data_IF_388631835846
#
_entry.id   IF_388631835846
#
_cell.length_a   1.000
_cell.length_b   1.000
_cell.length_c   1.000
_cell.angle_alpha   90.00
_cell.angle_beta   90.00
_cell.angle_gamma   90.00
#
_symmetry.space_group_name_H-M   'P 1'
#
loop_
_entity.id
_entity.type
_entity.pdbx_description
1 polymer ?
#
# COMPACT_ATOMS: atom_id res chain seq x y z
N UNK A 1 7.39 1.92 -20.61
CA UNK A 1 6.95 0.36 -19.93
C UNK A 1 5.64 0.09 -19.94
N UNK A 2 5.47 -1.00 -20.41
CA UNK A 2 3.66 -1.16 -20.68
C UNK A 2 3.75 -2.31 -18.85
N UNK A 3 3.15 -1.48 -18.25
CA UNK A 3 2.63 -1.24 -16.56
C UNK A 3 1.52 -2.31 -17.10
N UNK A 4 1.05 -3.32 -17.94
CA UNK A 4 0.04 -4.11 -17.77
C UNK A 4 -0.43 -5.12 -16.86
N UNK A 5 0.71 -5.57 -16.35
CA UNK A 5 0.82 -6.54 -15.41
C UNK A 5 2.19 -6.09 -14.77
N UNK A 6 1.58 -6.36 -12.95
CA UNK A 6 2.78 -5.57 -12.01
C UNK A 6 3.63 -7.41 -11.81
N UNK A 7 4.73 -7.09 -12.03
CA UNK A 7 5.87 -8.73 -11.37
C UNK A 7 6.92 -7.97 -10.08
N UNK A 8 7.25 -8.70 -9.75
CA UNK A 8 8.34 -8.73 -8.67
C UNK A 8 9.47 -7.90 -9.44
N UNK A 9 9.73 -7.64 -10.49
CA UNK A 9 11.17 -6.77 -10.92
C UNK A 9 9.97 -5.49 -11.30
N UNK A 10 9.09 -5.22 -11.63
CA UNK A 10 8.95 -3.85 -12.18
C UNK A 10 7.99 -2.85 -10.55
N UNK A 11 7.39 -3.67 -10.24
CA UNK A 11 6.56 -3.16 -8.99
C UNK A 11 7.03 -1.71 -7.77
N UNK A 12 8.33 -1.85 -7.95
CA UNK A 12 9.01 -1.02 -6.97
C UNK A 12 9.37 0.46 -8.26
N UNK A 13 9.37 0.04 -9.61
CA UNK A 13 9.18 1.55 -10.21
C UNK A 13 7.83 1.88 -10.54
N UNK A 14 6.91 0.97 -10.35
CA UNK A 14 5.53 1.27 -11.23
C UNK A 14 4.95 2.06 -9.73
N UNK A 15 5.04 1.64 -7.94
CA UNK A 15 5.32 2.11 -7.30
C UNK A 15 5.84 3.78 -7.01
N UNK A 16 7.18 3.47 -7.09
CA UNK A 16 7.57 5.05 -6.89
C UNK A 16 7.27 6.35 -7.97
N UNK A 17 6.94 5.62 -9.53
CA UNK A 17 6.32 6.48 -10.34
C UNK A 17 4.67 6.99 -9.98
N UNK A 18 3.87 6.19 -9.32
CA UNK A 18 2.84 6.58 -8.92
C UNK A 18 2.61 7.20 -7.31
N UNK A 19 4.07 7.00 -6.80
CA UNK A 19 3.89 8.04 -5.51
C UNK A 19 4.01 8.93 -4.88
N UNK A 20 3.27 10.27 -4.51
CA UNK A 20 2.69 11.90 -4.42
C UNK A 20 1.98 11.78 -3.18
N UNK A 21 3.09 12.02 -2.15
CA UNK A 21 3.11 12.81 -0.69
C UNK A 21 3.12 14.08 -0.71
N UNK A 22 2.05 15.05 -0.54
CA UNK A 22 2.09 16.29 -0.51
C UNK A 22 2.71 16.66 0.99
N UNK A 23 3.18 15.72 1.81
CA UNK A 23 3.05 16.23 3.73
C UNK A 23 4.57 15.96 3.42
N UNK A 24 5.21 14.86 2.69
CA UNK A 24 6.47 14.30 2.80
C UNK A 24 6.93 13.56 1.55
N UNK A 25 8.23 13.94 1.03
CA UNK A 25 8.98 13.45 -0.02
C UNK A 25 10.02 13.10 0.41
N UNK A 26 10.50 12.54 1.16
CA UNK A 26 11.74 11.19 1.26
C UNK A 26 11.31 10.22 1.21
N UNK A 27 12.70 9.40 0.76
CA UNK A 27 12.51 7.96 0.57
C UNK A 27 12.11 7.32 1.65
N UNK A 28 12.41 7.44 2.97
CA UNK A 28 11.84 6.68 4.33
C UNK A 28 10.73 7.08 4.12
N UNK A 29 9.92 7.97 3.97
CA UNK A 29 8.11 8.21 4.06
C UNK A 29 7.63 7.03 3.25
N UNK A 30 8.76 6.83 1.91
CA UNK A 30 7.81 6.17 1.05
C UNK A 30 8.15 4.78 1.58
N UNK A 31 8.84 3.98 1.92
CA UNK A 31 9.32 2.76 2.68
C UNK A 31 8.26 2.39 3.67
N UNK A 32 7.80 3.75 4.49
CA UNK A 32 6.96 3.52 5.28
C UNK A 32 5.81 3.29 4.78
N UNK A 33 5.28 4.02 4.10
CA UNK A 33 3.88 3.87 3.30
C UNK A 33 3.81 2.55 2.68
N UNK A 34 5.01 1.89 1.62
CA UNK A 34 5.09 0.23 1.20
C UNK A 34 5.08 -0.48 2.53
N UNK A 35 5.34 -0.85 3.66
CA UNK A 35 4.98 -1.74 5.02
C UNK A 35 3.82 -1.61 5.31
N UNK A 36 2.54 -0.55 5.04
CA UNK A 36 0.83 -0.59 5.05
C UNK A 36 0.18 -1.75 4.54
N UNK A 37 0.54 -2.05 3.34
CA UNK A 37 0.44 -3.18 2.45
C UNK A 37 0.66 -4.14 2.85
N UNK A 38 1.81 -4.72 3.86
CA UNK A 38 2.22 -6.01 4.47
C UNK A 38 1.61 -6.01 6.23
N UNK A 39 1.23 -5.13 6.56
CA UNK A 39 0.07 -4.51 7.70
C UNK A 39 -1.37 -5.08 6.95
N UNK A 40 -1.88 -4.51 6.19
CA UNK A 40 -3.01 -5.25 5.30
C UNK A 40 -3.12 -6.64 5.35
N UNK A 41 -1.90 -7.21 4.70
CA UNK A 41 -2.24 -8.69 4.39
C UNK A 41 -1.84 -9.33 5.88
N UNK A 42 -0.88 -9.09 7.10
CA UNK A 42 -0.84 -9.09 8.47
C UNK A 42 -2.27 -9.43 9.07
N UNK A 43 -3.40 -8.51 8.92
CA UNK A 43 -4.20 -7.95 9.26
C UNK A 43 -5.25 -9.03 9.21
N UNK A 44 -5.41 -9.03 7.64
CA UNK A 44 -6.53 -10.27 7.24
C UNK A 44 -5.74 -11.50 7.86
N UNK A 45 -4.68 -12.18 7.14
CA UNK A 45 -4.38 -13.67 7.97
C UNK A 45 -4.74 -13.82 9.68
N UNK A 46 -4.54 -12.27 10.49
CA UNK A 46 -5.42 -12.75 11.67
C UNK A 46 -6.82 -12.96 11.55
N UNK A 47 -7.24 -11.95 10.53
CA UNK A 47 -8.50 -12.56 10.62
C UNK A 47 -9.22 -13.93 10.50
N UNK A 48 -8.55 -14.64 9.08
CA UNK A 48 -8.35 -15.87 9.04
C UNK A 48 -8.64 -17.06 10.24
N UNK A 49 -7.59 -16.92 11.18
CA UNK A 49 -7.35 -17.35 12.65
C UNK A 49 -7.75 -17.11 13.70
N UNK A 50 -8.50 -15.66 13.95
CA UNK A 50 -9.17 -15.05 15.03
C UNK A 50 -10.93 -14.87 14.51
N UNK A 51 -10.95 -14.87 13.36
CA UNK A 51 -12.71 -14.43 13.30
C UNK A 51 -13.04 -13.07 13.22
N UNK A 52 -11.99 -12.23 13.70
CA UNK A 52 -12.15 -10.56 14.32
C UNK A 52 -11.57 -10.29 13.32
N UNK A 53 -12.04 -9.43 12.64
CA UNK A 53 -11.75 -7.99 11.65
C UNK A 53 -11.58 -6.77 11.80
N UNK A 54 -10.50 -6.61 12.15
CA UNK A 54 -10.07 -4.84 12.22
C UNK A 54 -10.19 -3.73 11.39
N UNK A 55 -11.72 -3.87 11.13
CA UNK A 55 -11.96 -2.75 10.44
C UNK A 55 -11.01 -1.18 10.20
N UNK A 56 -11.72 -0.64 11.38
CA UNK A 56 -10.96 0.54 11.51
C UNK A 56 -9.20 0.81 11.30
N UNK A 57 -8.67 -0.21 11.43
CA UNK A 57 -7.17 -0.39 11.47
C UNK A 57 -6.74 -0.43 9.43
N UNK A 58 -7.63 -1.51 9.21
CA UNK A 58 -7.33 -1.75 7.83
C UNK A 58 -7.54 -0.61 7.25
N UNK A 59 -8.89 0.01 7.47
CA UNK A 59 -9.39 1.25 6.79
C UNK A 59 -8.38 2.03 6.90
N UNK A 60 -7.96 2.79 8.00
CA UNK A 60 -6.77 3.89 7.72
C UNK A 60 -5.83 2.79 7.93
N UNK A 61 -5.61 2.24 7.08
CA UNK A 61 -4.06 2.13 6.35
C UNK A 61 -4.28 2.09 4.58
N UNK A 62 -5.56 1.58 4.38
CA UNK A 62 -6.21 1.54 2.80
C UNK A 62 -6.35 3.21 2.84
N UNK A 63 -7.03 4.20 3.63
CA UNK A 63 -6.95 5.57 3.29
C UNK A 63 -5.76 6.66 2.94
N UNK A 64 -4.36 5.87 3.89
CA UNK A 64 -3.04 6.73 3.78
C UNK A 64 -2.59 5.94 2.73
N UNK A 65 -2.65 5.11 1.99
CA UNK A 65 -2.49 4.34 0.91
C UNK A 65 -3.10 4.92 -0.77
N UNK A 66 -4.47 5.24 -0.38
CA UNK A 66 -5.45 5.83 -1.76
C UNK A 66 -4.68 7.46 -1.34
N UNK A 67 -4.25 8.20 -0.35
CA UNK A 67 -3.94 9.57 -0.33
C UNK A 67 -2.71 9.42 -0.51
N UNK A 68 -1.63 8.61 -1.10
CA UNK A 68 -0.26 9.22 -1.59
C UNK A 68 0.12 8.49 -2.76
N UNK A 69 -0.70 7.18 -3.20
CA UNK A 69 -0.64 6.52 -4.47
C UNK A 69 -2.19 6.36 -5.44
N UNK A 70 -3.28 7.30 -5.08
CA UNK A 70 -4.95 7.40 -5.48
C UNK A 70 -4.99 6.43 -5.83
N UNK A 71 -5.68 6.06 -7.29
CA UNK A 71 -6.05 5.31 -7.81
C UNK A 71 -5.11 3.86 -8.60
N UNK A 72 -3.42 4.35 -8.44
CA UNK A 72 -2.71 3.53 -8.48
C UNK A 72 -2.67 2.42 -6.95
N UNK A 73 -2.89 3.16 -6.09
CA UNK A 73 -2.94 1.81 -5.29
C UNK A 73 -3.45 0.46 -5.60
N UNK A 74 -4.53 0.27 -6.36
CA UNK A 74 -5.41 -0.52 -7.12
C UNK A 74 -5.21 -0.89 -8.59
N UNK A 75 -4.24 -1.24 -8.79
CA UNK A 75 -4.13 -1.15 -10.71
C UNK A 75 -4.61 -2.38 -11.36
#
# INVERSE_FOLDING_TARGET
MNFDELTPDNWLFFAIQNYNNPSSVTYADFEEDLKRFKYIKRLLKRYETTGELKTHLILNHVIVLYNVFDDAATP
#
